data_IF_783896388395
#
_entry.id   IF_783896388395
#
_cell.length_a   1.000
_cell.length_b   1.000
_cell.length_c   1.000
_cell.angle_alpha   90.00
_cell.angle_beta   90.00
_cell.angle_gamma   90.00
#
_symmetry.space_group_name_H-M   'P 1'
#
loop_
_entity.id
_entity.type
_entity.pdbx_description
1 polymer ?
#
# COMPACT_ATOMS: atom_id res chain seq x y z
N UNK A 1 -28.11 5.88 -5.37
CA UNK A 1 -28.06 5.22 -3.89
C UNK A 1 -26.60 5.40 -3.44
N UNK A 2 -26.61 6.16 -2.28
CA UNK A 2 -25.29 6.36 -1.50
C UNK A 2 -24.33 4.95 -1.04
N UNK A 3 -23.55 4.92 -1.55
CA UNK A 3 -22.72 3.42 -0.85
C UNK A 3 -21.93 4.06 -0.17
N UNK A 4 -22.49 2.98 1.54
CA UNK A 4 -22.00 3.76 2.61
C UNK A 4 -20.33 3.02 2.66
N UNK A 5 -19.95 4.28 3.09
CA UNK A 5 -18.06 4.40 3.06
C UNK A 5 -17.63 3.02 4.40
N UNK A 6 -16.58 2.48 4.15
CA UNK A 6 -16.03 1.40 5.00
C UNK A 6 -15.20 2.03 5.30
N UNK A 7 -16.06 2.95 6.55
CA UNK A 7 -15.38 3.55 8.26
C UNK A 7 -14.08 2.86 8.62
N UNK A 8 -14.70 1.73 9.31
CA UNK A 8 -13.00 0.88 9.64
C UNK A 8 -11.85 0.01 8.87
N UNK A 9 -12.46 -0.03 7.66
CA UNK A 9 -11.26 -0.05 6.60
C UNK A 9 -10.30 1.29 6.25
N UNK A 10 -11.27 2.18 6.38
CA UNK A 10 -10.70 3.83 6.12
C UNK A 10 -9.53 4.21 7.17
N UNK A 11 -9.98 3.88 8.97
CA UNK A 11 -9.90 3.82 9.87
C UNK A 11 -8.23 3.18 9.98
N UNK A 12 -8.25 1.99 9.88
CA UNK A 12 -6.89 1.04 9.69
C UNK A 12 -6.12 1.32 8.97
N UNK A 13 -6.08 2.23 7.96
CA UNK A 13 -5.56 2.34 6.84
C UNK A 13 -4.99 3.75 6.94
N UNK A 14 -5.87 4.55 7.60
CA UNK A 14 -5.46 5.79 8.47
C UNK A 14 -4.11 5.16 9.61
N UNK A 15 -4.28 4.37 10.71
CA UNK A 15 -3.55 4.32 11.41
C UNK A 15 -2.11 3.45 10.72
N UNK A 16 -2.57 2.46 9.91
CA UNK A 16 -1.25 2.26 9.20
C UNK A 16 -0.36 3.21 8.30
N UNK A 17 -0.64 4.45 7.68
CA UNK A 17 -0.02 5.60 7.29
C UNK A 17 1.02 5.99 8.53
N UNK A 18 -0.17 6.11 9.29
CA UNK A 18 0.37 7.11 10.63
C UNK A 18 1.79 6.26 11.30
N UNK A 19 1.72 5.03 11.30
CA UNK A 19 2.79 4.29 12.04
C UNK A 19 3.57 4.18 10.56
N UNK A 20 3.16 4.18 9.41
CA UNK A 20 4.67 4.18 8.40
C UNK A 20 5.68 5.51 8.46
N UNK A 21 5.22 6.74 8.87
CA UNK A 21 5.03 7.70 9.14
C UNK A 21 6.19 7.73 10.38
N UNK A 22 5.73 7.31 11.36
CA UNK A 22 6.39 7.58 12.82
C UNK A 22 7.66 6.27 12.85
N UNK A 23 7.34 5.21 12.11
CA UNK A 23 8.86 4.18 11.95
C UNK A 23 9.71 4.87 10.99
N UNK A 24 9.36 5.42 9.68
CA UNK A 24 10.13 6.25 9.33
C UNK A 24 10.79 7.94 9.76
N UNK A 25 9.97 7.93 10.64
CA UNK A 25 11.19 9.67 11.61
C UNK A 25 11.37 8.97 12.93
N UNK A 26 11.62 7.97 13.40
CA UNK A 26 12.46 7.40 14.35
C UNK A 26 13.97 7.36 14.12
N UNK A 27 14.96 8.57 15.08
CA UNK A 27 16.39 8.39 14.78
C UNK A 27 16.63 6.71 15.13
N UNK A 28 17.69 6.24 14.67
CA UNK A 28 17.84 4.71 14.53
C UNK A 28 18.89 4.41 15.83
N UNK A 29 19.16 5.17 16.56
CA UNK A 29 19.74 5.36 17.88
C UNK A 29 18.83 5.82 19.18
N UNK A 30 18.99 5.16 20.24
CA UNK A 30 18.63 6.08 21.51
C UNK A 30 17.54 5.01 22.14
N UNK A 31 16.60 4.01 21.09
CA UNK A 31 15.40 3.13 21.43
C UNK A 31 15.78 1.93 21.52
N UNK A 32 14.95 0.93 22.28
CA UNK A 32 14.81 -0.58 22.66
C UNK A 32 14.63 -0.97 20.73
N UNK A 33 15.23 -2.29 21.31
CA UNK A 33 15.20 -2.69 19.38
C UNK A 33 13.79 -3.28 19.27
N UNK A 34 12.75 -3.26 20.35
CA UNK A 34 11.56 -3.40 19.32
C UNK A 34 10.94 -2.00 18.19
N UNK A 35 11.71 -0.91 18.34
CA UNK A 35 11.46 0.40 17.76
C UNK A 35 11.57 0.03 16.45
N UNK A 36 12.33 -0.94 16.32
CA UNK A 36 13.21 -0.84 14.78
C UNK A 36 12.48 -2.49 13.71
N UNK A 37 13.41 -2.73 12.95
CA UNK A 37 12.72 -3.86 11.84
C UNK A 37 13.61 -4.85 12.85
N UNK A 38 13.10 -5.85 13.23
CA UNK A 38 13.55 -7.35 14.01
C UNK A 38 15.05 -7.81 13.19
N UNK A 39 15.40 -7.73 11.79
CA UNK A 39 16.27 -8.06 11.26
C UNK A 39 16.94 -7.06 11.11
N UNK A 40 17.24 -5.68 11.62
CA UNK A 40 18.09 -4.36 11.00
C UNK A 40 17.91 -4.05 12.87
N UNK A 41 18.42 -4.26 13.73
CA UNK A 41 18.42 -3.96 15.09
C UNK A 41 19.11 -2.96 15.23
N UNK A 42 19.45 -1.96 16.11
CA UNK A 42 20.38 -1.24 16.64
C UNK A 42 21.76 -1.96 17.41
N UNK A 43 22.64 -1.07 17.67
CA UNK A 43 23.07 -0.09 17.26
C UNK A 43 23.52 0.42 15.14
N UNK A 44 23.92 -0.96 14.79
CA UNK A 44 24.48 -1.01 14.22
C UNK A 44 23.75 -1.13 12.45
N UNK A 45 22.51 -0.98 12.67
CA UNK A 45 21.74 -1.42 11.51
C UNK A 45 22.26 -2.29 10.46
N UNK A 46 23.16 -3.40 10.61
CA UNK A 46 23.29 -4.55 9.85
C UNK A 46 21.73 -5.94 9.58
N UNK A 47 22.00 -6.04 8.23
CA UNK A 47 20.71 -6.91 8.25
C UNK A 47 21.33 -8.56 9.06
N UNK A 48 20.27 -8.69 9.68
CA UNK A 48 20.36 -10.20 9.99
C UNK A 48 19.30 -11.48 9.84
N UNK A 49 19.53 -11.92 8.85
CA UNK A 49 18.01 -12.57 8.13
C UNK A 49 18.19 -13.90 9.43
N UNK A 50 18.80 -14.48 10.23
CA UNK A 50 19.06 -15.32 11.27
C UNK A 50 18.11 -14.92 12.85
N UNK A 51 18.19 -13.33 12.78
CA UNK A 51 17.38 -12.71 13.90
C UNK A 51 16.15 -13.19 13.52
N UNK A 52 15.42 -14.30 14.59
CA UNK A 52 14.01 -14.18 14.88
C UNK A 52 13.05 -13.20 14.98
N UNK A 53 11.80 -13.37 14.61
CA UNK A 53 11.11 -12.46 15.25
C UNK A 53 10.42 -11.33 14.27
N UNK A 54 9.63 -10.73 14.65
CA UNK A 54 8.65 -9.57 13.43
C UNK A 54 8.76 -8.14 14.85
N UNK A 55 8.49 -7.38 14.49
CA UNK A 55 8.05 -5.95 15.30
C UNK A 55 6.97 -4.94 14.94
N UNK A 56 6.49 -4.63 15.65
CA UNK A 56 5.36 -3.71 14.95
C UNK A 56 5.82 -2.55 13.97
N UNK A 57 6.77 -2.25 13.43
CA UNK A 57 7.16 -1.90 12.49
C UNK A 57 7.14 -2.73 11.31
N UNK A 58 7.43 -4.04 11.35
CA UNK A 58 7.47 -5.51 10.36
C UNK A 58 5.95 -5.11 9.47
N UNK A 59 4.83 -4.99 10.67
CA UNK A 59 3.65 -5.24 10.20
C UNK A 59 3.43 -4.22 9.54
N UNK A 60 3.60 -3.23 9.96
CA UNK A 60 3.00 -1.45 8.98
C UNK A 60 3.17 -1.57 7.55
N UNK A 61 3.81 -2.46 7.01
CA UNK A 61 3.78 -2.51 5.28
C UNK A 61 2.62 -3.68 5.09
N UNK A 62 2.80 -4.97 5.49
CA UNK A 62 1.76 -6.04 4.93
C UNK A 62 -0.30 -5.07 5.83
N UNK A 63 -0.32 -4.60 6.74
CA UNK A 63 -1.02 -4.23 7.31
C UNK A 63 -1.76 -2.94 6.07
N UNK A 64 -1.03 -2.24 5.56
CA UNK A 64 -1.24 -0.94 4.69
C UNK A 64 -2.15 -2.31 3.15
N UNK A 65 -0.75 -2.63 2.60
CA UNK A 65 -1.18 -4.01 1.42
C UNK A 65 -2.50 -4.51 2.30
N UNK A 66 -2.75 -5.05 3.36
CA UNK A 66 -4.05 -5.60 3.58
C UNK A 66 -5.33 -4.93 3.13
N UNK A 67 -5.15 -3.60 3.70
CA UNK A 67 -6.42 -2.65 3.77
C UNK A 67 -6.25 -2.23 2.03
N UNK A 68 -5.09 -1.70 1.04
CA UNK A 68 -5.28 -2.14 -0.42
C UNK A 68 -5.99 -2.99 -0.89
N UNK A 69 -5.85 -4.17 -0.88
CA UNK A 69 -6.39 -5.50 -0.85
C UNK A 69 -7.93 -5.12 -0.84
N UNK A 70 -8.14 -5.28 0.59
CA UNK A 70 -10.05 -5.12 0.88
C UNK A 70 -10.44 -4.42 0.44
N UNK A 71 -9.83 -2.92 -0.04
CA UNK A 71 -10.25 -1.77 -0.77
C UNK A 71 -10.95 -1.94 -2.44
N UNK A 72 -9.74 -3.32 -2.77
CA UNK A 72 -9.81 -3.30 -4.31
C UNK A 72 -11.72 -4.08 -4.80
N UNK A 73 -12.01 -4.69 -3.81
CA UNK A 73 -13.59 -5.35 -4.12
C UNK A 73 -14.36 -4.12 -3.80
N UNK A 74 -14.68 -3.62 -2.54
CA UNK A 74 -15.22 -2.48 -2.79
C UNK A 74 -15.50 -1.62 -3.86
N UNK A 75 -14.32 -0.76 -4.04
CA UNK A 75 -14.17 0.10 -5.23
C UNK A 75 -14.61 -0.51 -6.65
N UNK A 76 -14.07 -1.55 -7.01
CA UNK A 76 -14.48 -2.36 -8.34
C UNK A 76 -15.59 -2.84 -8.43
N UNK A 77 -16.01 -3.56 -7.48
CA UNK A 77 -17.76 -3.89 -7.63
C UNK A 77 -18.55 -3.09 -7.72
N UNK A 78 -18.56 -1.76 -7.07
CA UNK A 78 -19.61 -0.19 -7.61
C UNK A 78 -19.47 -0.09 -8.84
N UNK A 79 -18.02 0.04 -9.77
CA UNK A 79 -17.72 0.60 -10.84
C UNK A 79 -18.44 -0.60 -12.04
N UNK A 80 -18.17 -1.65 -11.56
CA UNK A 80 -18.47 -2.50 -12.50
C UNK A 80 -20.21 -3.18 -12.76
N UNK A 81 -20.94 -2.49 -11.36
CA UNK A 81 -22.69 -2.42 -11.00
C UNK A 81 -23.21 -0.95 -11.93
N UNK A 82 -22.25 0.33 -11.97
CA UNK A 82 -22.45 1.54 -13.22
C UNK A 82 -21.80 1.58 -14.20
N UNK A 83 -20.78 1.07 -14.68
CA UNK A 83 -20.12 1.33 -15.60
C UNK A 83 -19.40 -0.02 -16.65
N UNK A 84 -19.29 -0.24 -17.54
CA UNK A 84 -18.98 -1.56 -18.72
C UNK A 84 -17.54 -1.14 -18.19
N UNK A 85 -17.21 -2.46 -18.22
CA UNK A 85 -15.96 -3.23 -18.15
C UNK A 85 -14.35 -2.33 -18.38
N UNK A 86 -14.76 -1.70 -19.93
CA UNK A 86 -13.44 -0.75 -20.09
C UNK A 86 -13.23 0.27 -19.84
N UNK A 87 -14.56 1.01 -19.25
CA UNK A 87 -15.01 1.80 -18.11
C UNK A 87 -13.56 1.68 -16.88
N UNK A 88 -14.14 0.41 -16.13
CA UNK A 88 -13.37 0.15 -15.14
C UNK A 88 -12.12 -0.40 -15.29
N UNK A 89 -11.94 -0.86 -16.40
CA UNK A 89 -9.81 -0.81 -16.78
C UNK A 89 -9.34 0.09 -17.02
N UNK A 90 -9.59 1.08 -17.60
CA UNK A 90 -9.28 2.75 -17.70
C UNK A 90 -8.70 2.85 -16.95
N UNK A 91 -10.01 2.95 -15.29
CA UNK A 91 -10.11 3.38 -14.04
C UNK A 91 -8.73 2.94 -13.48
N UNK A 92 -8.86 1.42 -13.49
CA UNK A 92 -7.36 0.44 -12.85
C UNK A 92 -6.18 1.24 -13.26
N UNK A 93 -6.11 1.55 -14.85
CA UNK A 93 -4.62 1.78 -15.81
C UNK A 93 -4.52 3.53 -14.83
N UNK A 94 -5.27 4.47 -15.10
CA UNK A 94 -5.45 5.82 -14.25
C UNK A 94 -5.09 5.73 -12.93
N UNK A 95 -5.55 4.79 -12.24
CA UNK A 95 -4.94 5.04 -10.61
C UNK A 95 -3.66 4.31 -10.77
N UNK A 96 -3.09 3.13 -11.47
CA UNK A 96 -1.65 2.86 -11.48
C UNK A 96 -0.88 3.40 -12.19
N UNK A 97 -0.87 4.77 -12.97
CA UNK A 97 -0.27 5.65 -13.26
C UNK A 97 -0.40 7.05 -12.64
N UNK A 98 -1.13 7.34 -11.76
CA UNK A 98 -1.02 8.36 -10.72
C UNK A 98 -0.71 7.75 -9.32
N UNK A 99 -0.24 6.44 -9.23
CA UNK A 99 0.67 5.98 -8.41
C UNK A 99 1.99 6.09 -8.42
N UNK A 100 2.14 5.84 -10.05
CA UNK A 100 3.63 5.64 -10.05
C UNK A 100 4.62 7.21 -10.35
N UNK A 101 3.26 7.71 -11.18
CA UNK A 101 3.19 9.43 -10.82
C UNK A 101 3.86 10.11 -9.37
N UNK A 102 3.15 9.54 -8.25
CA UNK A 102 3.43 9.63 -6.84
C UNK A 102 4.95 9.29 -6.28
N UNK A 103 4.77 7.94 -6.90
CA UNK A 103 6.27 7.00 -6.15
C UNK A 103 7.45 8.35 -6.94
N UNK A 104 7.29 8.17 -8.33
CA UNK A 104 8.76 9.20 -9.04
C UNK A 104 8.45 10.60 -8.28
N UNK A 105 7.64 11.54 -8.04
CA UNK A 105 7.70 12.98 -7.96
C UNK A 105 7.34 12.72 -6.20
N UNK A 106 6.95 11.94 -5.16
CA UNK A 106 7.43 11.85 -3.62
C UNK A 106 8.81 12.12 -3.28
N UNK A 107 9.64 11.04 -4.59
CA UNK A 107 10.88 10.90 -4.20
C UNK A 107 11.63 11.73 -4.25
N UNK A 108 11.60 12.79 -5.70
CA UNK A 108 11.95 13.99 -5.99
C UNK A 108 11.88 15.03 -4.90
N UNK A 109 11.10 15.47 -4.61
CA UNK A 109 10.59 16.49 -3.60
C UNK A 109 11.05 16.27 -2.11
N UNK A 110 11.78 15.03 -2.09
CA UNK A 110 12.12 14.81 -0.19
C UNK A 110 13.12 15.74 0.00
N UNK A 111 13.17 16.54 1.02
CA UNK A 111 14.40 17.44 1.05
C UNK A 111 15.84 16.74 1.91
N UNK A 112 15.78 15.50 2.26
CA UNK A 112 17.28 15.11 2.26
C UNK A 112 17.26 14.13 0.75
N UNK A 113 16.81 13.79 -0.04
CA UNK A 113 17.28 13.47 -1.37
C UNK A 113 17.48 14.81 -2.16
N UNK A 114 16.67 15.90 -2.12
CA UNK A 114 16.91 17.55 -2.99
C UNK A 114 18.72 17.87 -2.48
N UNK A 115 19.09 17.65 -0.99
CA UNK A 115 20.51 18.44 -0.53
C UNK A 115 20.30 17.89 0.83
N UNK A 116 21.47 16.45 1.01
CA UNK A 116 21.52 16.17 2.16
C UNK A 116 21.35 17.28 3.07
N UNK A 117 22.55 18.47 2.99
CA UNK A 117 22.94 19.53 4.15
C UNK A 117 21.50 19.93 4.70
N UNK A 118 20.22 19.44 4.08
CA UNK A 118 18.83 20.02 4.67
C UNK A 118 19.01 22.05 4.15
N UNK A 119 19.36 22.33 3.59
CA UNK A 119 19.28 23.44 3.69
C UNK A 119 17.47 24.61 3.94
N UNK A 120 17.14 25.37 4.02
CA UNK A 120 16.13 25.66 3.70
C UNK A 120 15.51 25.77 2.59
N UNK A 121 16.12 25.87 1.61
CA UNK A 121 15.89 25.83 0.17
C UNK A 121 14.52 24.40 -0.26
N UNK A 122 15.47 23.67 0.69
CA UNK A 122 15.15 22.17 0.21
C UNK A 122 13.91 21.84 0.84
N UNK A 123 13.85 22.23 2.56
CA UNK A 123 12.50 22.44 2.91
C UNK A 123 11.42 23.25 1.78
N UNK A 124 11.69 24.59 1.68
CA UNK A 124 10.73 25.21 1.36
C UNK A 124 10.49 24.93 -0.27
N UNK A 125 11.09 23.75 -1.09
CA UNK A 125 10.84 22.89 -1.95
C UNK A 125 10.07 21.79 -1.69
N UNK A 126 10.56 21.23 -0.84
CA UNK A 126 9.44 20.23 -0.13
C UNK A 126 8.14 20.33 -0.34
N UNK A 127 7.85 21.21 0.34
CA UNK A 127 6.52 22.01 0.99
C UNK A 127 5.63 22.14 -0.36
N UNK A 128 6.50 23.00 -0.99
CA UNK A 128 5.62 23.28 -2.83
C UNK A 128 5.53 22.36 -3.35
N UNK A 129 6.56 21.04 -3.09
CA UNK A 129 6.12 19.98 -4.00
C UNK A 129 4.76 19.32 -3.36
N UNK A 130 4.62 19.52 -1.63
CA UNK A 130 3.51 18.79 -1.15
C UNK A 130 1.92 19.56 -1.37
N UNK A 131 2.42 20.69 -1.28
CA UNK A 131 1.27 21.44 -1.96
C UNK A 131 0.75 20.99 -3.28
N UNK A 132 1.28 21.30 -4.59
CA UNK A 132 1.64 20.35 -5.62
C UNK A 132 0.64 19.39 -5.38
N UNK A 133 1.19 18.20 -5.07
CA UNK A 133 0.51 16.83 -4.74
C UNK A 133 -0.72 17.11 -4.51
N UNK A 134 -0.94 18.01 -3.15
CA UNK A 134 -2.36 18.13 -2.77
C UNK A 134 -3.36 18.66 -4.14
N UNK A 135 -2.97 19.33 -4.48
CA UNK A 135 -3.57 20.25 -5.83
C UNK A 135 -4.09 19.13 -6.66
N UNK A 136 -2.92 18.66 -6.76
CA UNK A 136 -3.15 17.16 -8.07
C UNK A 136 -4.26 16.02 -7.86
N UNK A 137 -4.12 15.92 -6.29
CA UNK A 137 -4.73 14.47 -5.90
C UNK A 137 -6.15 15.10 -5.13
N UNK A 138 -6.04 16.33 -4.65
CA UNK A 138 -7.73 16.77 -4.38
C UNK A 138 -9.13 16.72 -5.28
N UNK A 139 -10.15 16.21 -4.60
CA UNK A 139 -10.99 16.22 -4.97
C UNK A 139 -11.81 17.76 -4.76
N UNK A 140 -12.01 18.37 -6.14
CA UNK A 140 -12.46 20.13 -6.03
C UNK A 140 -13.77 20.00 -5.64
N UNK A 141 -14.24 20.57 -5.22
CA UNK A 141 -15.96 20.86 -4.76
C UNK A 141 -16.49 20.81 -6.60
N UNK A 142 -17.48 19.72 -6.10
CA UNK A 142 -18.74 19.94 -7.25
C UNK A 142 -19.52 21.29 -7.86
N UNK A 143 -19.88 21.93 -6.77
CA UNK A 143 -20.23 23.08 -7.05
C UNK A 143 -19.15 24.21 -7.62
N UNK A 144 -17.86 24.33 -8.04
CA UNK A 144 -16.93 25.26 -8.52
C UNK A 144 -17.02 24.41 -10.32
N UNK A 145 -17.05 25.71 -11.15
CA UNK A 145 -17.05 25.27 -12.47
C UNK A 145 -15.83 24.12 -12.85
N UNK A 146 -17.10 23.54 -13.86
CA UNK A 146 -15.86 22.45 -14.40
C UNK A 146 -14.31 23.00 -14.98
N UNK A 147 -14.77 24.42 -16.05
CA UNK A 147 -13.18 25.03 -16.21
C UNK A 147 -12.32 25.16 -15.29
N UNK A 148 -12.72 25.85 -14.37
CA UNK A 148 -11.75 25.93 -13.02
C UNK A 148 -11.36 24.91 -12.73
N UNK A 149 -12.07 23.64 -12.59
CA UNK A 149 -11.46 22.53 -11.77
C UNK A 149 -10.56 21.89 -12.91
N UNK A 150 -10.24 21.95 -14.12
CA UNK A 150 -9.91 21.60 -15.11
C UNK A 150 -8.67 22.24 -15.41
N UNK A 151 -8.63 23.22 -14.91
CA UNK A 151 -7.78 24.57 -15.04
C UNK A 151 -6.56 24.59 -13.69
N UNK A 152 -7.04 24.32 -12.83
CA UNK A 152 -6.41 24.18 -11.94
C UNK A 152 -5.50 22.44 -11.73
N UNK A 153 -6.09 21.59 -11.78
CA UNK A 153 -5.61 20.38 -12.45
C UNK A 153 -4.22 20.78 -12.99
N UNK A 154 -4.57 20.99 -14.60
CA UNK A 154 -3.95 21.60 -15.63
C UNK A 154 -2.27 22.00 -14.92
N UNK A 155 -3.20 23.56 -14.62
CA UNK A 155 -1.68 23.92 -13.38
C UNK A 155 -0.85 23.65 -12.91
N UNK A 156 -1.40 22.40 -11.67
CA UNK A 156 -0.37 21.70 -10.64
C UNK A 156 -0.22 20.91 -11.50
N UNK A 157 -0.78 20.35 -12.37
CA UNK A 157 0.61 19.82 -13.39
C UNK A 157 1.37 20.14 -13.82
N UNK A 158 0.80 21.09 -14.99
CA UNK A 158 2.35 22.09 -15.43
C UNK A 158 3.33 22.38 -14.63
N UNK A 159 2.74 22.86 -13.10
CA UNK A 159 3.95 22.95 -12.42
C UNK A 159 4.81 21.75 -11.37
N UNK A 160 4.34 20.63 -11.36
CA UNK A 160 4.91 19.60 -11.09
C UNK A 160 6.10 18.75 -12.21
N UNK A 161 5.47 19.06 -13.48
CA UNK A 161 6.63 18.70 -14.40
C UNK A 161 7.43 20.11 -14.44
N UNK A 162 7.76 21.01 -14.55
CA UNK A 162 8.19 21.98 -14.28
C UNK A 162 9.10 21.87 -13.43
N UNK A 163 8.73 21.71 -11.97
CA UNK A 163 9.52 21.40 -10.95
C UNK A 163 9.94 20.43 -11.45
N UNK A 164 9.88 19.13 -11.57
CA UNK A 164 10.91 18.08 -11.90
C UNK A 164 11.86 18.24 -12.88
N UNK A 165 11.61 18.82 -13.84
CA UNK A 165 12.57 19.16 -14.68
C UNK A 165 13.25 20.23 -14.22
N UNK A 166 13.23 21.56 -13.57
CA UNK A 166 14.12 22.35 -12.99
C UNK A 166 14.88 21.45 -11.74
N UNK A 167 14.81 20.97 -10.95
CA UNK A 167 14.97 19.95 -10.11
C UNK A 167 16.64 19.37 -10.32
N UNK A 168 17.59 20.07 -9.11
CA UNK A 168 19.03 19.49 -9.60
C UNK A 168 19.02 19.19 -7.68
N UNK A 169 19.77 17.64 -7.91
CA UNK A 169 20.46 16.84 -6.69
C UNK A 169 21.84 17.61 -6.03
N UNK A 170 22.38 17.52 -5.51
CA UNK A 170 23.64 17.69 -4.89
C UNK A 170 24.85 16.90 -5.62
N UNK A 171 24.39 15.54 -5.92
CA UNK A 171 25.33 15.07 -6.94
C UNK A 171 25.57 15.78 -8.34
N UNK A 172 25.13 16.74 -8.77
CA UNK A 172 24.75 17.36 -9.98
C UNK A 172 24.04 16.10 -11.25
N UNK A 173 23.27 15.51 -11.02
CA UNK A 173 21.94 15.06 -11.72
C UNK A 173 20.77 15.56 -11.43
N UNK A 174 19.82 15.32 -12.25
CA UNK A 174 18.44 15.69 -12.79
C UNK A 174 17.37 14.42 -12.40
N UNK A 175 16.29 15.18 -12.65
CA UNK A 175 15.38 13.88 -13.07
C UNK A 175 15.46 12.67 -13.27
N UNK A 176 14.78 11.35 -12.89
CA UNK A 176 15.20 10.18 -13.64
C UNK A 176 13.55 9.61 -13.25
N UNK A 177 13.15 8.88 -13.94
CA UNK A 177 12.23 7.91 -13.54
C UNK A 177 12.50 6.76 -12.92
N UNK A 178 13.82 6.63 -12.75
CA UNK A 178 14.38 5.17 -11.86
C UNK A 178 14.73 5.45 -10.10
N UNK A 179 14.39 6.46 -10.13
CA UNK A 179 14.54 7.34 -8.82
C UNK A 179 13.08 7.21 -8.34
N UNK A 180 12.18 6.47 -7.63
CA UNK A 180 11.12 5.98 -7.27
C UNK A 180 11.12 5.72 -5.82
N UNK A 181 9.62 6.21 -5.12
CA UNK A 181 9.67 5.60 -3.86
C UNK A 181 9.50 4.32 -4.00
N UNK A 182 10.28 3.10 -2.80
CA UNK A 182 9.87 1.96 -3.17
C UNK A 182 8.49 1.57 -2.54
N UNK A 183 7.80 2.21 -1.46
CA UNK A 183 6.62 1.53 -0.78
C UNK A 183 5.64 1.62 -1.81
N UNK A 184 5.62 3.08 -2.09
CA UNK A 184 4.43 3.62 -3.06
C UNK A 184 4.84 2.65 -4.66
N UNK A 185 6.08 2.36 -4.85
CA UNK A 185 6.03 1.59 -6.42
C UNK A 185 5.25 0.04 -6.12
N UNK A 186 5.78 -0.46 -5.00
CA UNK A 186 5.44 -2.07 -5.03
C UNK A 186 3.39 -1.88 -4.61
N UNK A 187 3.11 -0.60 -4.07
CA UNK A 187 1.59 -0.51 -4.34
C UNK A 187 1.49 -0.08 -5.28
N UNK A 188 1.88 0.33 -6.24
CA UNK A 188 1.54 0.36 -7.62
C UNK A 188 1.32 -0.91 -8.49
N UNK A 189 2.34 -1.60 -8.48
CA UNK A 189 2.33 -2.99 -9.00
C UNK A 189 1.54 -4.32 -8.63
N UNK A 190 0.97 -3.63 -7.39
CA UNK A 190 0.57 -5.08 -6.72
C UNK A 190 -1.03 -4.69 -6.72
N UNK A 191 -1.32 -2.88 -6.86
CA UNK A 191 -2.82 -2.66 -6.74
C UNK A 191 -3.31 -2.97 -8.64
N UNK A 192 -2.33 -3.08 -9.63
CA UNK A 192 -2.51 -3.28 -10.64
C UNK A 192 -2.80 -4.88 -10.55
N UNK A 193 -2.06 -5.32 -10.39
CA UNK A 193 -2.30 -7.10 -10.30
C UNK A 193 -3.14 -7.87 -9.57
N UNK A 194 -3.36 -6.94 -8.27
CA UNK A 194 -4.05 -7.11 -7.45
C UNK A 194 -5.60 -6.95 -8.27
N UNK A 195 -6.13 -5.90 -8.78
CA UNK A 195 -7.01 -5.73 -9.29
C UNK A 195 -7.24 -6.61 -10.45
N UNK A 196 -7.23 -6.53 -11.35
CA UNK A 196 -7.11 -7.58 -12.77
C UNK A 196 -7.33 -8.78 -11.69
N UNK A 197 -5.97 -8.98 -10.96
CA UNK A 197 -6.70 -10.76 -10.39
C UNK A 197 -8.41 -10.94 -9.77
N UNK A 198 -8.40 -9.73 -9.06
CA UNK A 198 -9.67 -10.03 -8.36
C UNK A 198 -10.45 -10.21 -9.13
N UNK A 199 -10.94 -9.06 -10.65
CA UNK A 199 -11.19 -8.89 -11.78
C UNK A 199 -12.11 -10.31 -12.59
N UNK A 200 -10.74 -11.15 -12.90
CA UNK A 200 -11.21 -12.45 -13.71
C UNK A 200 -11.32 -13.33 -12.40
N UNK A 201 -11.36 -13.39 -10.54
CA UNK A 201 -11.56 -14.34 -10.12
C UNK A 201 -13.10 -13.88 -9.34
N UNK A 202 -13.08 -12.92 -9.63
CA UNK A 202 -14.37 -12.22 -8.87
C UNK A 202 -15.68 -13.43 -8.72
N UNK A 203 -16.09 -13.78 -7.41
CA UNK A 203 -16.91 -14.56 -6.53
C UNK A 203 -16.18 -15.84 -6.39
N UNK A 204 -15.37 -16.36 -7.34
CA UNK A 204 -14.23 -17.53 -6.84
C UNK A 204 -13.17 -17.58 -6.31
N UNK A 205 -13.41 -18.18 -5.07
CA UNK A 205 -12.34 -18.09 -4.27
C UNK A 205 -11.25 -19.12 -4.17
N UNK A 206 -11.77 -20.29 -4.88
CA UNK A 206 -10.59 -21.40 -4.89
C UNK A 206 -9.53 -21.24 -5.94
N UNK A 207 -10.00 -20.06 -7.38
CA UNK A 207 -9.39 -19.13 -8.58
C UNK A 207 -8.01 -18.56 -7.35
N UNK A 208 -8.31 -17.79 -6.56
CA UNK A 208 -7.46 -17.12 -5.96
C UNK A 208 -6.50 -17.70 -5.03
N UNK A 209 -7.13 -18.69 -4.41
CA UNK A 209 -6.31 -19.76 -3.45
C UNK A 209 -5.13 -20.16 -4.71
N UNK A 210 -5.67 -20.81 -5.86
CA UNK A 210 -5.05 -21.69 -7.21
C UNK A 210 -4.15 -20.32 -7.66
N UNK A 211 -3.95 -19.31 -7.46
CA UNK A 211 -3.21 -17.91 -8.11
C UNK A 211 -2.11 -17.98 -6.84
N UNK A 212 -2.70 -18.06 -5.45
CA UNK A 212 -2.10 -18.01 -4.44
C UNK A 212 -1.14 -19.19 -3.96
N UNK A 213 -1.20 -20.37 -4.62
CA UNK A 213 -0.22 -22.06 -4.70
C UNK A 213 0.92 -21.06 -5.73
N UNK A 214 0.34 -20.32 -6.92
CA UNK A 214 1.34 -20.60 -8.44
C UNK A 214 2.30 -19.15 -7.80
N UNK A 215 1.87 -18.31 -7.13
CA UNK A 215 2.80 -18.04 -6.61
C UNK A 215 3.66 -18.45 -5.53
N UNK A 216 2.68 -18.95 -4.89
CA UNK A 216 4.20 -19.46 -3.65
C UNK A 216 5.05 -20.75 -4.74
N UNK A 217 4.78 -21.76 -5.27
CA UNK A 217 5.55 -22.65 -5.94
C UNK A 217 6.52 -21.42 -7.16
N UNK A 218 6.43 -20.73 -7.34
CA UNK A 218 7.38 -19.39 -7.97
C UNK A 218 8.38 -18.82 -7.01
N UNK A 219 8.15 -18.47 -5.53
CA UNK A 219 8.28 -17.99 -4.88
C UNK A 219 9.46 -19.10 -4.17
N UNK A 220 9.21 -20.15 -3.89
CA UNK A 220 10.22 -21.16 -3.66
C UNK A 220 10.78 -21.61 -4.67
N UNK A 221 10.58 -21.62 -5.72
CA UNK A 221 11.82 -22.15 -7.06
C UNK A 221 12.38 -20.60 -7.50
N UNK A 222 12.34 -20.01 -6.91
CA UNK A 222 13.30 -18.84 -8.41
C UNK A 222 14.89 -18.67 -7.56
N UNK A 223 14.71 -18.96 -6.66
CA UNK A 223 16.57 -19.20 -6.30
C UNK A 223 16.95 -19.91 -7.39
N UNK A 224 17.01 -21.00 -7.53
CA UNK A 224 17.66 -21.53 -9.04
C UNK A 224 17.37 -21.62 -9.97
N UNK A 225 18.59 -21.50 -10.78
CA UNK A 225 18.74 -20.94 -12.01
C UNK A 225 17.74 -21.60 -13.42
N UNK A 226 16.89 -20.96 -13.97
CA UNK A 226 16.11 -21.52 -14.84
C UNK A 226 14.72 -20.18 -15.22
N UNK A 227 13.82 -20.94 -15.66
CA UNK A 227 12.83 -19.96 -16.37
C UNK A 227 11.29 -19.20 -15.21
N UNK A 228 12.06 -20.03 -14.32
CA UNK A 228 10.81 -19.22 -12.72
C UNK A 228 12.35 -18.06 -12.54
N UNK A 229 13.11 -18.11 -12.53
CA UNK A 229 14.60 -16.98 -11.85
C UNK A 229 14.55 -15.95 -13.15
N UNK A 230 13.75 -15.82 -13.97
CA UNK A 230 13.71 -15.51 -15.24
C UNK A 230 12.59 -14.49 -15.57
N UNK A 231 11.43 -15.34 -15.12
CA UNK A 231 10.16 -14.84 -14.78
C UNK A 231 10.20 -13.60 -12.98
N UNK A 232 11.05 -13.80 -12.25
CA UNK A 232 10.78 -13.60 -10.97
C UNK A 232 11.55 -12.09 -11.33
N UNK A 233 12.81 -12.58 -12.18
CA UNK A 233 13.29 -10.67 -12.31
C UNK A 233 13.07 -10.11 -13.61
N UNK A 234 11.73 -10.61 -14.19
CA UNK A 234 11.26 -9.72 -15.30
C UNK A 234 10.78 -8.60 -15.11
N UNK A 235 11.25 -7.94 -15.90
CA UNK A 235 10.54 -6.14 -15.55
C UNK A 235 10.21 -5.87 -17.03
N UNK A 236 9.01 -5.61 -17.82
CA UNK A 236 9.14 -4.91 -18.91
C UNK A 236 9.01 -3.62 -19.10
N UNK A 237 8.58 -2.91 -17.72
CA UNK A 237 9.39 -1.30 -17.42
C UNK A 237 10.30 -1.61 -16.20
N UNK A 238 11.67 -1.69 -16.42
CA UNK A 238 12.55 -1.27 -15.71
C UNK A 238 12.55 -0.46 -14.32
N UNK A 239 11.63 0.80 -14.35
CA UNK A 239 11.26 1.81 -13.38
C UNK A 239 9.91 1.90 -12.82
N UNK A 240 9.03 0.99 -13.22
CA UNK A 240 7.79 0.70 -12.88
C UNK A 240 7.39 -0.46 -12.82
N UNK A 241 7.53 -1.57 -13.53
CA UNK A 241 7.20 -2.60 -13.30
C UNK A 241 7.90 -3.93 -12.85
N UNK A 242 7.53 -4.29 -12.09
CA UNK A 242 8.63 -5.49 -11.46
C UNK A 242 8.38 -6.88 -10.98
N UNK A 243 8.03 -8.22 -11.48
CA UNK A 243 7.63 -8.98 -11.37
C UNK A 243 7.85 -9.91 -9.47
N UNK A 244 9.05 -9.45 -9.35
CA UNK A 244 9.61 -9.42 -7.81
C UNK A 244 8.64 -8.90 -6.67
N UNK A 245 7.66 -7.45 -7.22
CA UNK A 245 6.82 -6.89 -6.28
C UNK A 245 5.82 -7.88 -6.21
N UNK A 246 5.54 -8.76 -7.04
CA UNK A 246 4.16 -9.72 -6.85
C UNK A 246 4.37 -10.80 -5.58
N UNK A 247 5.71 -10.64 -4.86
CA UNK A 247 5.07 -11.65 -3.51
C UNK A 247 4.52 -10.96 -2.73
N UNK A 248 4.21 -9.54 -2.51
CA UNK A 248 3.64 -9.00 -1.66
C UNK A 248 2.01 -9.36 -2.34
N UNK A 249 1.68 -9.75 -2.72
CA UNK A 249 0.04 -10.24 -3.52
C UNK A 249 -0.38 -11.37 -2.60
N UNK A 250 0.92 -12.02 -1.51
CA UNK A 250 0.36 -12.86 -0.42
C UNK A 250 -0.40 -12.23 1.05
N UNK A 251 -0.12 -10.97 0.86
CA UNK A 251 -0.92 -9.89 1.64
C UNK A 251 -2.38 -9.44 1.17
N UNK A 252 -2.31 -8.96 -0.27
CA UNK A 252 -3.01 -8.56 -0.82
C UNK A 252 -4.36 -9.19 -1.46
N UNK A 253 -3.99 -10.27 -1.72
CA UNK A 253 -5.49 -11.53 -2.42
C UNK A 253 -5.86 -11.76 -0.90
N UNK A 254 -5.65 -11.99 -0.02
CA UNK A 254 -6.25 -12.30 1.56
C UNK A 254 -6.82 -10.87 1.54
N UNK A 255 -6.71 -9.66 1.49
CA UNK A 255 -7.02 -8.37 1.71
C UNK A 255 -8.64 -8.72 0.86
N UNK A 256 -7.96 -8.99 -0.60
CA UNK A 256 -9.90 -8.89 -1.65
C UNK A 256 -10.21 -9.84 -1.33
N UNK A 257 -10.04 -10.61 -0.47
CA UNK A 257 -11.06 -11.93 0.11
C UNK A 257 -11.94 -11.41 0.89
N UNK A 258 -11.41 -11.08 1.89
CA UNK A 258 -12.16 -10.39 3.37
C UNK A 258 -13.06 -9.28 2.11
N UNK A 259 -12.30 -8.15 1.53
CA UNK A 259 -12.98 -6.76 1.29
C UNK A 259 -14.30 -7.74 0.48
N UNK A 260 -14.57 -8.67 -0.40
CA UNK A 260 -15.51 -9.55 -1.05
C UNK A 260 -16.66 -9.98 0.16
N UNK A 261 -16.31 -10.60 1.64
CA UNK A 261 -16.73 -11.11 2.20
C UNK A 261 -17.79 -9.71 2.66
N UNK A 262 -17.16 -8.91 3.14
CA UNK A 262 -17.47 -7.39 3.33
C UNK A 262 -18.41 -7.33 2.67
N UNK A 263 -18.41 -7.02 1.40
CA UNK A 263 -19.33 -6.44 0.51
C UNK A 263 -20.42 -7.48 0.50
N UNK A 264 -20.60 -8.81 0.65
CA UNK A 264 -21.64 -10.09 0.82
C UNK A 264 -22.02 -9.53 1.81
N UNK A 265 -21.73 -9.23 2.95
CA UNK A 265 -21.92 -9.14 4.73
C UNK A 265 -22.94 -7.73 4.77
N UNK A 266 -22.23 -6.78 3.81
CA UNK A 266 -23.05 -5.48 3.73
C UNK A 266 -24.82 -5.62 3.40
N UNK A 267 -24.52 -7.00 1.76
CA UNK A 267 -25.75 -6.58 1.32
C UNK A 267 -26.53 -7.41 1.95
N UNK A 268 -26.51 -8.80 2.51
CA UNK A 268 -27.26 -9.19 3.67
C UNK A 268 -28.02 -8.44 4.98
N UNK A 269 -26.67 -7.48 5.42
CA UNK A 269 -27.20 -6.81 6.31
C UNK A 269 -28.43 -5.55 6.14
N UNK A 270 -28.41 -5.07 4.95
CA UNK A 270 -29.48 -4.63 4.04
C UNK A 270 -30.65 -5.30 3.68
N UNK A 271 -30.19 -6.50 3.57
CA UNK A 271 -31.23 -7.48 2.88
C UNK A 271 -32.18 -7.81 4.08
N UNK A 272 -31.93 -8.01 5.47
CA UNK A 272 -32.44 -8.10 6.72
C UNK A 272 -32.85 -7.02 7.66
N UNK A 273 -32.76 -5.77 6.67
CA UNK A 273 -32.57 -4.69 7.60
C UNK A 273 -32.05 -4.36 8.88
N UNK A 274 -31.21 -5.24 9.31
CA UNK A 274 -29.89 -5.71 10.53
C UNK A 274 -29.55 -4.01 11.09
N UNK A 275 -29.72 -3.41 12.58
CA UNK A 275 -29.29 -2.59 12.54
C UNK A 275 -28.38 -3.02 14.00
N UNK A 276 -27.40 -2.24 14.23
CA UNK A 276 -25.93 -2.60 15.18
C UNK A 276 -26.27 -1.30 15.91
N UNK A 277 -27.31 -1.54 17.57
CA UNK A 277 -27.15 -0.26 18.33
C UNK A 277 -26.07 0.11 18.74
N UNK A 278 -25.25 -0.71 19.19
CA UNK A 278 -23.84 -0.79 20.36
C UNK A 278 -23.24 -2.34 19.41
N UNK A 279 -21.92 -2.14 19.98
CA UNK A 279 -20.66 -3.14 19.98
C UNK A 279 -21.27 -3.80 21.35
N UNK A 280 -21.67 -5.82 20.72
CA UNK A 280 -21.99 -6.46 22.28
C UNK A 280 -20.93 -6.55 22.90
N UNK A 281 -20.86 -7.12 23.92
CA UNK A 281 -19.82 -7.26 25.03
C UNK A 281 -19.31 -8.55 24.35
N UNK A 282 -19.81 -9.57 23.32
CA UNK A 282 -19.33 -10.28 22.75
C UNK A 282 -18.29 -9.85 21.93
N UNK A 283 -18.99 -8.75 20.87
CA UNK A 283 -17.39 -8.26 20.23
C UNK A 283 -16.53 -7.72 20.39
N UNK A 284 -16.51 -7.13 21.96
CA UNK A 284 -15.66 -6.67 22.09
C UNK A 284 -14.40 -7.85 22.75
N UNK A 285 -14.85 -8.79 23.14
CA UNK A 285 -13.98 -10.03 23.93
C UNK A 285 -13.49 -10.18 22.69
N UNK A 286 -14.50 -10.88 21.42
CA UNK A 286 -14.22 -11.35 20.06
C UNK A 286 -12.74 -10.53 19.61
N UNK A 287 -12.81 -9.23 19.53
CA UNK A 287 -11.53 -8.24 19.33
C UNK A 287 -10.74 -8.55 20.06
N UNK A 288 -10.82 -8.39 21.89
CA UNK A 288 -9.49 -8.55 22.79
C UNK A 288 -9.11 -9.62 22.27
N UNK A 289 -9.51 -10.83 21.94
CA UNK A 289 -8.90 -12.25 22.08
C UNK A 289 -7.98 -12.08 20.07
N UNK A 290 -8.49 -11.52 19.08
CA UNK A 290 -8.18 -11.45 18.28
C UNK A 290 -6.59 -10.82 18.39
N UNK A 291 -6.92 -8.94 19.36
CA UNK A 291 -5.45 -8.65 19.40
C UNK A 291 -4.63 -9.68 20.56
N UNK A 292 -4.94 -10.34 21.57
CA UNK A 292 -4.62 -11.18 22.02
C UNK A 292 -3.76 -12.13 21.17
N UNK A 293 -4.31 -12.94 20.18
CA UNK A 293 -3.60 -13.41 18.99
C UNK A 293 -2.64 -13.00 18.77
N UNK A 294 -2.79 -11.83 18.13
CA UNK A 294 -1.34 -11.49 17.35
C UNK A 294 -0.48 -10.69 18.70
N UNK A 295 -0.40 -11.02 19.72
CA UNK A 295 0.16 -10.25 20.73
C UNK A 295 1.25 -11.52 21.02
N UNK A 296 0.60 -13.01 21.43
CA UNK A 296 0.97 -14.00 21.55
C UNK A 296 1.61 -14.31 20.74
N UNK A 297 1.66 -13.87 18.88
CA UNK A 297 1.87 -15.01 17.94
C UNK A 297 3.14 -13.59 17.81
N UNK A 298 3.44 -12.96 18.33
CA UNK A 298 4.61 -11.77 17.87
C UNK A 298 5.59 -11.88 18.94
N UNK A 299 5.18 -12.13 20.03
CA UNK A 299 5.78 -12.30 21.40
C UNK A 299 6.63 -13.96 21.78
N UNK A 300 5.95 -15.18 20.39
CA UNK A 300 6.31 -16.12 20.24
C UNK A 300 7.43 -16.50 19.62
N UNK A 301 6.88 -15.74 18.42
CA UNK A 301 7.80 -15.57 17.28
C UNK A 301 8.78 -14.90 17.55
N UNK A 302 9.29 -13.79 18.52
CA UNK A 302 10.38 -13.39 19.15
C UNK A 302 11.12 -14.16 20.01
N UNK A 303 10.30 -15.22 20.63
CA UNK A 303 11.17 -15.97 21.86
C UNK A 303 11.36 -17.07 21.13
N UNK A 304 11.18 -17.38 20.22
CA UNK A 304 11.17 -18.99 19.61
C UNK A 304 10.29 -19.58 20.14
N UNK A 305 9.21 -19.00 21.05
CA UNK A 305 7.91 -20.31 21.88
C UNK A 305 7.16 -20.83 20.53
N UNK A 306 7.97 -21.29 19.83
CA UNK A 306 7.30 -22.04 18.55
C UNK A 306 6.25 -22.67 18.91
N UNK A 307 5.95 -23.66 19.79
CA UNK A 307 4.36 -24.52 19.71
C UNK A 307 3.47 -23.17 20.70
N UNK A 308 3.76 -22.12 21.60
CA UNK A 308 2.92 -21.41 22.00
C UNK A 308 2.30 -20.40 20.85
N UNK A 309 2.99 -20.22 19.60
CA UNK A 309 2.86 -19.47 18.22
C UNK A 309 1.74 -20.33 17.57
N UNK A 310 1.28 -21.60 17.69
CA UNK A 310 0.63 -22.24 16.88
C UNK A 310 -0.25 -22.26 17.50
N UNK A 311 -1.38 -21.09 18.77
CA UNK A 311 -2.67 -21.12 19.25
C UNK A 311 -3.41 -19.76 18.61
#
# INVERSE_FOLDING_TARGET
MKSERALNLDALRGFAILSMVLAGTIPYTGLPAWMYHAQLPPPDRTFNPNLPGLTWVDLVFPLFLFCLGAAIPLALNRRLNEQPLSKVLIHILERTALLAFFAIFLFHVRPHIIDPQLPTRAWLLALFGFTLMFLLFVKWPQFWSLKLRILLKFLAWAAAIILLYKIRFADGSGFSLYRSDIIIIVLCNVYFSGSLIWLFTRNRLLLRLGILAILLGIRLAHAEPGWVQWWWNFSPFPWLYKLYYHQYLFVVIPGTIIGETLLNWRKQLKQFNVHFNHPSWKSILIALNFILVVFVNLIGLQSRLLIFNLI
#
